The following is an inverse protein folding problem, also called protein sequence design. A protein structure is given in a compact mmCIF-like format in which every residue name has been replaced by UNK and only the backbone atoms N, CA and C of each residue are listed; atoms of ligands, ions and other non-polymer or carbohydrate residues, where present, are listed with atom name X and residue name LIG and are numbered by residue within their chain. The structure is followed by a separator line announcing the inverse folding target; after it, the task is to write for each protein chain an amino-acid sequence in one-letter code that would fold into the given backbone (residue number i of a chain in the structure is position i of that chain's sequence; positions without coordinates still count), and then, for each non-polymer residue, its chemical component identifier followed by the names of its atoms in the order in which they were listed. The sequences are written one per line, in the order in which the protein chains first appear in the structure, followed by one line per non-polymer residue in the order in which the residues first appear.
data_IF_546007262732
#
_entry.id   IF_546007262732
#
_cell.length_a   1.000
_cell.length_b   1.000
_cell.length_c   1.000
_cell.angle_alpha   90.00
_cell.angle_beta   90.00
_cell.angle_gamma   90.00
#
_symmetry.space_group_name_H-M   'P 1'
#
loop_
_entity.id
_entity.type
_entity.pdbx_description
1 polymer ?
#
# COMPACT_ATOMS: atom_id res chain seq x y z
N UNK A 1 11.73 -39.14 -74.01
CA UNK A 1 12.64 -38.88 -74.02
C UNK A 1 12.74 -37.90 -72.97
N UNK A 2 13.64 -38.27 -71.40
CA UNK A 2 13.51 -37.18 -70.16
C UNK A 2 12.53 -36.79 -69.06
N UNK A 3 12.24 -37.24 -67.98
CA UNK A 3 11.52 -36.83 -66.82
C UNK A 3 13.02 -35.88 -66.11
N UNK A 4 12.23 -34.93 -65.68
CA UNK A 4 13.11 -34.16 -65.01
C UNK A 4 12.19 -33.83 -63.67
N UNK A 5 12.46 -33.79 -62.50
CA UNK A 5 11.53 -34.11 -61.02
C UNK A 5 12.55 -32.62 -60.67
N UNK A 6 11.98 -32.01 -60.30
CA UNK A 6 12.39 -30.40 -59.36
C UNK A 6 11.48 -30.99 -57.77
N UNK A 7 12.51 -31.55 -57.26
CA UNK A 7 12.50 -31.67 -55.53
C UNK A 7 13.07 -30.04 -54.62
N UNK A 8 12.36 -29.26 -54.60
CA UNK A 8 12.38 -28.46 -53.20
C UNK A 8 13.09 -29.22 -51.93
N UNK A 9 14.22 -28.71 -52.07
CA UNK A 9 14.67 -29.53 -49.83
C UNK A 9 14.45 -27.73 -49.71
N UNK A 10 13.88 -27.19 -48.74
CA UNK A 10 13.75 -26.32 -48.04
C UNK A 10 14.67 -27.11 -46.65
N UNK A 11 15.48 -26.16 -46.73
CA UNK A 11 16.46 -26.07 -45.48
C UNK A 11 15.85 -25.60 -44.11
N UNK A 12 15.22 -26.34 -43.51
CA UNK A 12 14.49 -25.91 -42.43
C UNK A 12 15.46 -25.89 -41.32
N UNK A 13 16.65 -25.04 -41.03
CA UNK A 13 17.52 -24.64 -40.02
C UNK A 13 16.83 -24.95 -39.06
N UNK A 14 17.02 -25.57 -38.00
CA UNK A 14 17.04 -25.86 -36.29
C UNK A 14 18.08 -24.90 -35.74
N UNK A 15 17.95 -23.92 -35.43
CA UNK A 15 18.83 -23.10 -35.28
C UNK A 15 19.30 -23.66 -33.54
N UNK A 16 20.07 -24.28 -32.77
CA UNK A 16 20.14 -24.48 -31.39
C UNK A 16 20.38 -23.42 -30.48
N UNK A 17 20.01 -23.53 -29.53
CA UNK A 17 20.06 -22.57 -28.45
C UNK A 17 21.34 -21.45 -28.81
N UNK A 18 21.11 -20.20 -28.76
CA UNK A 18 22.30 -19.45 -28.34
C UNK A 18 23.20 -19.48 -27.31
N UNK A 19 24.32 -19.05 -26.96
CA UNK A 19 24.92 -18.78 -25.40
C UNK A 19 24.71 -17.98 -24.93
N UNK A 20 23.70 -16.68 -25.13
CA UNK A 20 23.01 -16.39 -24.21
C UNK A 20 21.92 -16.68 -23.72
N UNK A 21 20.53 -17.44 -24.88
CA UNK A 21 19.31 -18.14 -24.05
C UNK A 21 20.56 -19.35 -22.54
N UNK A 22 21.21 -19.88 -23.38
CA UNK A 22 21.95 -20.80 -22.12
C UNK A 22 22.14 -20.11 -20.90
N UNK A 23 22.97 -19.00 -21.09
CA UNK A 23 23.21 -18.27 -19.79
C UNK A 23 22.00 -17.77 -18.88
N UNK A 24 20.81 -17.36 -19.74
CA UNK A 24 19.46 -16.81 -19.39
C UNK A 24 19.03 -18.02 -18.46
N UNK A 25 18.86 -19.56 -19.46
CA UNK A 25 18.44 -20.64 -18.72
C UNK A 25 18.79 -21.06 -17.29
N UNK A 26 20.42 -21.00 -17.74
CA UNK A 26 21.11 -21.38 -16.36
C UNK A 26 20.60 -20.38 -14.93
N UNK A 27 20.92 -18.94 -15.52
CA UNK A 27 20.55 -18.13 -14.44
C UNK A 27 19.61 -18.06 -13.87
N UNK A 28 18.23 -18.54 -14.99
CA UNK A 28 16.85 -18.74 -14.73
C UNK A 28 16.88 -20.00 -13.14
N UNK A 29 17.76 -20.86 -13.88
CA UNK A 29 17.85 -22.17 -12.37
C UNK A 29 18.36 -22.03 -11.41
N UNK A 30 19.30 -21.06 -11.47
CA UNK A 30 20.02 -20.54 -10.43
C UNK A 30 18.90 -19.98 -8.97
N UNK A 31 18.26 -18.77 -9.55
CA UNK A 31 17.49 -18.35 -9.00
C UNK A 31 15.57 -19.03 -8.37
N UNK A 32 15.31 -19.77 -9.66
CA UNK A 32 14.44 -21.11 -9.07
C UNK A 32 15.33 -21.79 -7.71
N UNK A 33 16.50 -22.59 -7.84
CA UNK A 33 16.83 -23.06 -6.40
C UNK A 33 16.76 -22.06 -5.24
N UNK A 34 17.69 -20.86 -5.40
CA UNK A 34 17.21 -19.78 -4.61
C UNK A 34 16.33 -19.52 -3.89
N UNK A 35 14.65 -19.07 -4.77
CA UNK A 35 13.31 -19.26 -4.62
C UNK A 35 12.93 -20.33 -3.45
N UNK A 36 12.79 -21.20 -3.88
CA UNK A 36 12.58 -22.80 -3.84
C UNK A 36 13.40 -22.47 -1.80
N UNK A 37 14.69 -22.37 -1.87
CA UNK A 37 15.41 -22.02 -0.60
C UNK A 37 14.59 -21.23 0.31
N UNK A 38 14.32 -20.13 -0.08
CA UNK A 38 13.00 -18.90 0.38
C UNK A 38 12.19 -19.46 1.29
N UNK A 39 11.50 -20.60 0.29
CA UNK A 39 9.77 -21.02 0.35
C UNK A 39 10.43 -21.86 1.57
N UNK A 40 11.25 -22.82 1.15
CA UNK A 40 11.15 -23.74 2.66
C UNK A 40 11.95 -23.57 3.82
N UNK A 41 12.53 -22.27 3.85
CA UNK A 41 13.63 -21.38 5.08
C UNK A 41 14.68 -22.49 4.97
N UNK A 42 15.48 -23.14 3.55
CA UNK A 42 16.75 -23.78 3.72
C UNK A 42 17.76 -22.35 3.85
N UNK A 43 18.24 -22.54 4.47
CA UNK A 43 19.96 -21.52 4.57
C UNK A 43 20.53 -22.33 3.79
N UNK A 44 20.87 -23.79 3.91
CA UNK A 44 22.30 -24.20 3.42
C UNK A 44 21.96 -24.27 1.67
N UNK A 45 20.70 -24.90 1.50
CA UNK A 45 20.22 -24.51 0.06
C UNK A 45 20.31 -22.98 -0.49
N UNK A 46 20.22 -22.24 0.56
CA UNK A 46 20.52 -20.89 0.11
C UNK A 46 22.12 -20.66 -0.50
N UNK A 47 22.78 -20.64 0.53
CA UNK A 47 24.22 -20.50 0.50
C UNK A 47 24.75 -21.10 -0.75
N UNK A 48 24.34 -21.88 -1.64
CA UNK A 48 24.85 -22.61 -3.03
C UNK A 48 24.48 -21.80 -3.89
N UNK A 49 23.47 -20.44 -3.38
CA UNK A 49 23.30 -19.56 -4.72
C UNK A 49 24.02 -18.30 -4.62
N UNK A 50 24.68 -18.20 -3.88
CA UNK A 50 25.87 -17.04 -3.55
C UNK A 50 25.84 -16.00 -1.95
N UNK A 51 25.10 -14.94 -1.83
CA UNK A 51 25.74 -13.86 -1.03
C UNK A 51 24.97 -14.68 -0.11
N UNK A 52 24.67 -15.06 1.04
CA UNK A 52 23.67 -15.03 2.00
C UNK A 52 23.45 -14.07 2.95
N UNK A 53 23.80 -12.65 2.97
CA UNK A 53 23.01 -11.62 3.47
C UNK A 53 21.35 -11.37 3.67
N UNK A 54 21.23 -11.36 2.17
CA UNK A 54 19.92 -11.32 1.95
C UNK A 54 18.72 -12.09 2.11
N UNK A 55 19.32 -13.24 2.87
CA UNK A 55 18.35 -14.86 3.42
C UNK A 55 18.12 -14.14 4.51
N UNK A 56 19.25 -14.04 5.35
CA UNK A 56 18.88 -13.32 6.68
C UNK A 56 18.21 -12.25 6.85
N UNK A 57 18.06 -10.85 5.97
CA UNK A 57 16.94 -10.08 6.22
C UNK A 57 15.67 -10.53 5.94
N UNK A 58 15.01 -11.25 5.42
CA UNK A 58 14.13 -11.96 4.50
C UNK A 58 13.31 -13.06 5.57
N UNK A 59 14.19 -13.89 6.07
CA UNK A 59 14.28 -15.31 6.66
C UNK A 59 12.66 -15.25 7.70
N UNK A 60 12.42 -14.30 8.08
CA UNK A 60 11.59 -14.24 9.23
C UNK A 60 10.02 -13.97 8.81
N UNK A 61 9.91 -13.43 7.18
CA UNK A 61 9.02 -13.02 6.83
C UNK A 61 8.35 -14.61 5.74
N UNK A 62 7.28 -14.76 6.73
CA UNK A 62 6.43 -15.81 5.75
C UNK A 62 5.82 -15.58 4.56
N UNK A 63 6.16 -15.96 3.58
CA UNK A 63 6.06 -16.09 1.92
C UNK A 63 5.29 -17.92 1.92
N UNK A 64 4.04 -17.94 1.48
CA UNK A 64 3.34 -18.73 0.34
C UNK A 64 3.96 -18.76 -0.96
N UNK A 65 4.28 -18.22 -1.72
CA UNK A 65 5.20 -18.00 -3.03
C UNK A 65 6.10 -16.76 -3.11
N UNK A 66 7.10 -17.70 -3.95
CA UNK A 66 8.26 -16.58 -4.42
C UNK A 66 8.66 -17.45 -5.04
N UNK A 67 9.10 -16.11 -7.06
CA UNK A 67 9.41 -16.59 -7.73
C UNK A 67 9.94 -15.58 -8.66
N UNK A 68 11.26 -16.00 -9.28
CA UNK A 68 12.13 -15.00 -10.30
C UNK A 68 11.20 -15.16 -11.31
N UNK A 69 11.61 -14.27 -12.11
CA UNK A 69 11.36 -14.72 -14.10
C UNK A 69 12.61 -13.67 -14.26
N UNK A 70 13.36 -14.13 -14.89
CA UNK A 70 14.68 -13.10 -15.38
C UNK A 70 14.29 -13.12 -16.61
N UNK A 71 14.55 -11.47 -17.19
CA UNK A 71 14.21 -11.35 -18.17
C UNK A 71 15.08 -10.62 -18.70
N UNK A 72 16.42 -10.23 -18.22
CA UNK A 72 17.82 -10.31 -19.44
C UNK A 72 19.22 -10.28 -18.51
N UNK A 73 19.87 -10.89 -19.42
CA UNK A 73 20.97 -11.76 -18.63
C UNK A 73 22.52 -10.72 -19.80
N UNK A 74 23.65 -9.91 -19.48
CA UNK A 74 24.70 -9.23 -19.56
C UNK A 74 25.87 -9.52 -19.21
N UNK A 75 26.39 -10.62 -20.19
CA UNK A 75 27.50 -10.85 -19.20
C UNK A 75 29.10 -10.33 -19.70
N UNK A 76 29.88 -9.96 -18.99
CA UNK A 76 31.08 -9.19 -19.16
C UNK A 76 31.72 -10.19 -18.34
N UNK A 77 33.14 -11.26 -19.40
CA UNK A 77 33.50 -12.37 -18.76
C UNK A 77 32.91 -12.97 -17.97
N UNK A 78 33.47 -13.12 -16.61
CA UNK A 78 32.73 -13.93 -16.17
C UNK A 78 32.07 -13.41 -14.65
N UNK A 79 31.54 -12.30 -14.82
CA UNK A 79 30.57 -11.34 -14.35
C UNK A 79 29.39 -11.60 -15.07
N UNK A 80 28.31 -10.97 -14.92
CA UNK A 80 26.88 -10.97 -15.48
C UNK A 80 25.95 -9.85 -14.78
N UNK A 81 25.21 -9.22 -15.55
CA UNK A 81 24.03 -8.19 -14.96
C UNK A 81 22.63 -9.01 -15.34
N UNK A 82 22.06 -9.33 -14.24
CA UNK A 82 20.72 -9.92 -15.13
C UNK A 82 19.31 -9.22 -14.34
N UNK A 83 18.67 -8.66 -15.47
CA UNK A 83 17.16 -8.23 -14.86
C UNK A 83 16.20 -9.62 -14.70
N UNK A 84 15.35 -9.31 -13.42
CA UNK A 84 14.21 -10.38 -13.17
C UNK A 84 13.46 -9.40 -12.78
N UNK A 85 12.00 -10.24 -12.91
CA UNK A 85 10.85 -9.54 -12.11
C UNK A 85 10.88 -10.86 -10.61
N UNK A 86 10.68 -9.97 -9.51
CA UNK A 86 10.70 -11.03 -8.50
C UNK A 86 8.89 -10.89 -8.28
N UNK A 87 8.34 -11.98 -7.89
CA UNK A 87 6.69 -12.44 -7.47
C UNK A 87 6.82 -12.67 -5.78
N UNK A 88 5.71 -12.51 -5.06
CA UNK A 88 5.71 -12.78 -3.72
C UNK A 88 4.01 -13.20 -3.32
N UNK A 89 3.86 -13.73 -2.04
CA UNK A 89 2.76 -13.38 -1.39
C UNK A 89 2.95 -13.66 0.14
N UNK A 90 2.87 -12.73 0.57
CA UNK A 90 2.86 -13.11 2.36
C UNK A 90 1.40 -14.32 3.00
N UNK A 91 1.91 -14.90 3.24
CA UNK A 91 1.22 -16.46 3.75
C UNK A 91 -0.30 -15.14 4.34
N UNK A 92 -1.26 -15.88 4.14
CA UNK A 92 -2.32 -15.31 4.81
C UNK A 92 -3.24 -14.06 4.67
N UNK A 93 -2.09 -13.53 3.82
CA UNK A 93 -2.67 -11.97 3.54
C UNK A 93 -2.97 -11.75 2.07
N UNK A 94 -1.90 -12.15 1.55
CA UNK A 94 -1.69 -11.44 -0.37
C UNK A 94 -2.44 -13.02 -0.81
N UNK A 95 -4.23 -12.28 -1.35
CA UNK A 95 -4.28 -13.31 -2.50
C UNK A 95 -3.94 -13.14 -4.18
N UNK A 96 -3.20 -12.40 -4.17
CA UNK A 96 -2.41 -12.05 -5.36
C UNK A 96 -1.02 -11.65 -5.65
N UNK A 97 0.19 -11.71 -6.21
CA UNK A 97 1.20 -11.60 -5.97
C UNK A 97 1.52 -10.25 -5.87
N UNK A 98 2.41 -9.74 -5.62
CA UNK A 98 3.11 -8.69 -5.17
C UNK A 98 4.32 -9.23 -6.36
N UNK A 99 4.45 -8.08 -7.44
CA UNK A 99 5.25 -8.14 -8.25
C UNK A 99 6.32 -6.93 -8.34
N UNK A 100 7.72 -7.11 -8.19
CA UNK A 100 8.71 -6.43 -8.63
C UNK A 100 9.72 -6.38 -9.27
N UNK A 101 10.38 -5.63 -9.88
CA UNK A 101 11.54 -5.47 -10.71
C UNK A 101 13.32 -5.59 -9.96
N UNK A 102 14.12 -6.43 -9.90
CA UNK A 102 15.09 -6.41 -9.37
C UNK A 102 16.30 -6.44 -10.48
N UNK A 103 17.47 -5.80 -10.18
CA UNK A 103 18.94 -6.30 -10.54
C UNK A 103 19.82 -7.05 -9.87
N UNK A 104 20.33 -7.81 -10.24
CA UNK A 104 21.07 -9.04 -9.69
C UNK A 104 22.68 -8.75 -10.59
N UNK A 105 23.91 -8.70 -9.96
CA UNK A 105 25.15 -8.96 -10.26
C UNK A 105 25.38 -10.35 -10.12
N UNK A 106 26.22 -10.91 -11.04
CA UNK A 106 26.22 -12.44 -11.09
C UNK A 106 27.81 -12.99 -11.05
N UNK A 107 28.22 -13.53 -10.76
CA UNK A 107 29.67 -14.27 -11.16
C UNK A 107 29.47 -15.53 -11.35
N UNK A 108 30.92 -16.18 -12.11
CA UNK A 108 30.75 -17.47 -12.13
C UNK A 108 32.23 -18.18 -11.58
N UNK A 109 31.86 -19.56 -11.05
CA UNK A 109 33.43 -20.16 -10.44
C UNK A 109 33.68 -20.80 -11.70
N UNK A 110 34.59 -21.55 -11.45
CA UNK A 110 35.78 -21.66 -12.56
C UNK A 110 35.01 -22.81 -13.31
N UNK A 111 34.48 -23.51 -12.73
CA UNK A 111 33.49 -24.56 -13.19
C UNK A 111 32.61 -24.63 -14.03
N UNK A 112 32.07 -23.06 -14.29
CA UNK A 112 31.19 -22.31 -14.89
C UNK A 112 29.67 -22.50 -14.16
N UNK A 113 29.70 -22.57 -12.96
CA UNK A 113 28.54 -22.25 -11.96
C UNK A 113 28.26 -21.30 -11.61
N UNK A 114 26.97 -20.34 -11.83
CA UNK A 114 27.07 -19.10 -11.44
C UNK A 114 26.61 -18.70 -9.83
N UNK A 115 26.87 -17.65 -9.76
CA UNK A 115 26.39 -17.52 -7.63
C UNK A 115 25.78 -15.65 -8.03
N UNK A 116 24.75 -15.76 -7.14
CA UNK A 116 24.41 -13.96 -7.18
C UNK A 116 25.59 -13.61 -5.48
N UNK A 117 26.14 -12.41 -6.60
CA UNK A 117 26.84 -11.70 -5.81
C UNK A 117 26.08 -10.62 -4.94
N UNK A 118 25.34 -10.08 -5.75
CA UNK A 118 23.76 -8.80 -5.08
C UNK A 118 22.42 -8.50 -5.46
N UNK A 119 21.99 -8.28 -5.20
CA UNK A 119 20.61 -8.03 -5.45
C UNK A 119 20.01 -7.32 -5.04
N UNK A 120 19.59 -6.10 -6.39
CA UNK A 120 19.18 -5.18 -5.53
C UNK A 120 17.88 -4.41 -6.15
N UNK A 121 16.60 -3.57 -5.72
CA UNK A 121 15.61 -3.07 -6.92
C UNK A 121 16.17 -2.50 -8.32
N UNK A 122 15.77 -2.68 -9.09
CA UNK A 122 15.82 -2.24 -10.31
C UNK A 122 15.45 -1.17 -10.41
N UNK A 123 16.63 -0.52 -11.74
CA UNK A 123 16.01 1.30 -11.61
C UNK A 123 14.58 1.81 -11.83
N UNK A 124 13.82 2.41 -11.01
CA UNK A 124 12.83 2.75 -10.96
C UNK A 124 12.15 2.16 -9.70
N UNK A 125 12.35 1.21 -9.36
CA UNK A 125 11.61 0.23 -8.76
C UNK A 125 11.81 0.81 -7.12
N UNK A 126 10.45 0.72 -6.27
CA UNK A 126 10.50 0.90 -4.77
C UNK A 126 11.06 -0.25 -4.15
N UNK A 127 11.68 0.22 -3.01
CA UNK A 127 12.43 -0.70 -1.96
C UNK A 127 11.51 -2.10 -1.42
N UNK A 128 11.72 -3.06 -0.67
CA UNK A 128 11.32 -4.06 -0.42
C UNK A 128 11.80 -4.11 1.20
N UNK A 129 11.24 -4.09 2.06
CA UNK A 129 11.50 -3.79 3.30
C UNK A 129 12.84 -4.80 3.77
N UNK A 130 12.63 -6.14 3.62
CA UNK A 130 14.06 -6.50 3.40
C UNK A 130 15.39 -5.61 2.72
N UNK A 131 15.39 -4.85 1.72
CA UNK A 131 15.93 -4.19 1.20
C UNK A 131 16.87 -3.19 2.52
N UNK A 132 16.33 -3.06 3.11
CA UNK A 132 16.81 -1.47 4.41
C UNK A 132 17.55 -2.64 5.72
N UNK A 133 17.24 -3.89 5.89
CA UNK A 133 17.26 -5.03 6.48
C UNK A 133 16.80 -5.92 7.45
N UNK A 134 17.25 -6.89 8.27
CA UNK A 134 16.59 -7.60 8.71
C UNK A 134 15.49 -7.44 9.11
N UNK A 135 14.14 -7.69 8.87
CA UNK A 135 13.09 -7.92 9.34
C UNK A 135 12.25 -8.51 10.25
N UNK A 136 11.82 -7.57 11.21
CA UNK A 136 11.72 -8.79 12.46
C UNK A 136 10.04 -8.61 12.36
N UNK A 137 9.24 -9.88 12.45
CA UNK A 137 8.13 -10.10 12.49
C UNK A 137 6.67 -10.15 13.93
N UNK A 138 5.67 -9.28 13.74
CA UNK A 138 4.69 -9.98 14.84
C UNK A 138 3.89 -10.13 14.29
N UNK A 139 2.51 -11.34 14.58
CA UNK A 139 1.74 -11.52 14.47
C UNK A 139 0.22 -10.79 15.20
N UNK A 140 -0.69 -10.29 14.78
CA UNK A 140 -1.62 -10.32 15.57
C UNK A 140 -2.77 -11.50 15.15
N UNK A 141 -4.32 -11.35 15.80
CA UNK A 141 -5.04 -12.00 15.21
C UNK A 141 -5.89 -11.78 13.66
N UNK A 142 -5.14 -10.45 13.38
CA UNK A 142 -6.69 -9.93 12.09
C UNK A 142 -4.61 -9.21 11.48
N UNK A 143 -3.74 -9.59 11.73
CA UNK A 143 -2.73 -8.15 11.32
C UNK A 143 -0.92 -9.65 11.17
N UNK A 144 -0.61 -8.85 10.70
CA UNK A 144 1.14 -8.95 10.40
C UNK A 144 2.04 -7.78 10.29
N UNK A 145 2.78 -7.51 10.89
CA UNK A 145 3.76 -6.36 11.03
C UNK A 145 5.25 -6.73 10.72
N UNK A 146 5.77 -5.78 9.69
CA UNK A 146 6.93 -6.12 9.64
C UNK A 146 7.86 -5.08 9.74
N UNK A 147 9.08 -5.10 10.65
CA UNK A 147 9.60 -4.11 10.52
C UNK A 147 11.71 -4.18 10.59
N UNK A 148 12.17 -3.18 10.21
CA UNK A 148 13.22 -2.74 10.56
C UNK A 148 13.76 -2.08 11.44
N UNK A 149 14.77 -2.12 12.32
CA UNK A 149 15.56 -1.74 13.06
C UNK A 149 14.28 -1.49 14.26
N UNK A 150 13.32 -1.83 14.62
CA UNK A 150 12.44 -1.98 15.20
C UNK A 150 13.08 -3.20 16.66
N UNK A 151 12.54 -2.89 17.91
CA UNK A 151 11.92 -4.18 18.65
C UNK A 151 10.86 -4.86 18.41
N UNK A 152 11.07 -6.10 19.16
CA UNK A 152 10.00 -7.08 19.14
C UNK A 152 8.55 -6.59 19.87
N UNK A 153 8.80 -5.39 20.90
CA UNK A 153 7.70 -4.72 22.03
C UNK A 153 7.28 -3.88 20.59
N UNK A 154 8.09 -2.63 20.28
CA UNK A 154 7.00 -1.69 19.54
C UNK A 154 6.17 -3.02 17.94
N UNK A 155 7.01 -3.62 17.79
CA UNK A 155 6.00 -4.45 16.46
C UNK A 155 4.91 -5.12 17.26
N UNK A 156 4.75 -5.46 18.05
CA UNK A 156 3.68 -6.02 19.04
C UNK A 156 2.62 -5.67 19.34
N UNK A 157 3.03 -4.06 19.91
CA UNK A 157 2.04 -2.58 20.23
C UNK A 157 1.51 -2.14 19.08
N UNK A 158 2.00 -2.56 17.82
CA UNK A 158 0.97 -1.97 16.48
C UNK A 158 0.53 -3.67 16.19
N UNK A 159 0.84 -4.36 16.17
CA UNK A 159 0.03 -5.80 16.17
C UNK A 159 -1.66 -5.28 16.89
N UNK A 160 -1.70 -4.87 17.98
CA UNK A 160 -2.27 -4.79 18.89
C UNK A 160 -2.88 -3.34 18.32
N UNK A 161 -2.55 -2.51 17.98
CA UNK A 161 -3.67 -1.44 17.53
C UNK A 161 -4.53 -1.61 16.24
N UNK A 162 -3.80 -2.64 15.54
CA UNK A 162 -4.49 -3.31 14.21
C UNK A 162 -5.40 -4.25 14.61
N UNK A 163 -5.29 -5.16 15.65
CA UNK A 163 -6.64 -6.11 16.50
C UNK A 163 -7.71 -5.18 17.24
N UNK A 164 -7.16 -4.00 16.85
CA UNK A 164 -8.41 -2.70 18.13
C UNK A 164 -9.14 -2.44 16.38
N UNK A 165 -8.04 -2.08 15.26
CA UNK A 165 -9.06 -1.50 14.17
C UNK A 165 -9.79 -2.52 13.51
N UNK A 166 -9.43 -3.11 13.07
CA UNK A 166 -10.43 -4.58 12.44
C UNK A 166 -11.38 -4.50 12.97
N UNK A 167 -11.71 -4.74 13.87
CA UNK A 167 -13.10 -5.19 14.50
C UNK A 167 -13.76 -3.41 14.60
N UNK A 168 -13.18 -2.77 15.08
CA UNK A 168 -13.89 -1.06 14.61
C UNK A 168 -14.37 -0.38 13.05
N UNK A 169 -13.66 -1.19 12.21
CA UNK A 169 -14.13 -0.77 10.70
C UNK A 169 -14.80 -1.45 10.32
N UNK A 170 -14.82 -2.81 10.51
CA UNK A 170 -15.83 -4.21 10.49
C UNK A 170 -17.19 -3.85 11.13
N UNK A 171 -17.27 -3.28 12.01
CA UNK A 171 -18.58 -2.75 13.12
C UNK A 171 -19.50 -1.88 12.02
N UNK A 172 -18.56 -0.92 11.08
CA UNK A 172 -19.52 0.21 10.74
C UNK A 172 -19.59 -0.21 8.97
N UNK A 173 -18.20 -1.04 8.43
CA UNK A 173 -18.58 -0.98 6.94
C UNK A 173 -18.75 -2.03 6.79
N UNK A 174 -18.82 -3.25 7.80
CA UNK A 174 -19.33 -4.64 7.52
C UNK A 174 -18.14 -5.54 6.87
N UNK A 175 -18.11 -6.91 7.61
CA UNK A 175 -17.61 -8.31 6.82
C UNK A 175 -16.86 -8.43 5.68
N UNK A 176 -17.49 -7.63 4.58
CA UNK A 176 -16.58 -8.01 3.37
C UNK A 176 -15.48 -7.60 2.52
N UNK A 177 -14.80 -7.74 3.21
CA UNK A 177 -13.52 -7.73 2.97
C UNK A 177 -12.12 -8.58 3.78
N UNK A 178 -11.20 -8.07 3.46
CA UNK A 178 -10.25 -9.44 3.98
C UNK A 178 -10.45 -9.38 5.32
N UNK A 179 -10.14 -7.95 6.00
CA UNK A 179 -10.46 -8.45 7.72
C UNK A 179 -8.63 -8.40 8.18
N UNK A 180 -7.97 -8.36 7.56
CA UNK A 180 -6.19 -8.46 7.45
C UNK A 180 -5.34 -7.27 6.82
N UNK A 181 -4.75 -7.34 7.70
CA UNK A 181 -4.19 -5.94 7.28
C UNK A 181 -2.44 -6.34 7.42
N UNK A 182 -1.45 -5.17 6.30
CA UNK A 182 -0.36 -5.70 6.69
C UNK A 182 0.41 -4.59 6.71
N UNK A 183 1.03 -4.11 8.10
CA UNK A 183 1.47 -3.22 8.58
C UNK A 183 3.00 -3.04 8.57
N UNK A 184 3.55 -2.06 7.97
CA UNK A 184 5.35 -1.85 7.27
C UNK A 184 5.51 -0.53 8.37
N UNK A 185 6.76 -1.53 9.66
CA UNK A 185 7.23 -0.31 9.96
C UNK A 185 8.86 0.41 9.52
N UNK A 186 9.03 0.83 8.76
CA UNK A 186 10.09 0.77 8.62
C UNK A 186 11.38 1.72 9.38
N UNK A 187 12.73 1.86 9.43
CA UNK A 187 13.18 2.69 10.55
C UNK A 187 13.26 4.37 10.29
N UNK A 188 12.64 5.01 9.21
CA UNK A 188 13.04 6.57 9.17
C UNK A 188 11.76 6.84 8.45
N UNK A 189 11.86 7.79 8.13
CA UNK A 189 11.11 8.86 6.86
C UNK A 189 11.98 8.65 6.14
N UNK A 190 12.69 8.53 5.65
CA UNK A 190 13.74 8.25 4.39
C UNK A 190 13.22 6.87 3.43
N UNK A 191 13.48 6.04 4.69
CA UNK A 191 13.62 4.48 4.97
C UNK A 191 11.44 4.17 4.29
N UNK A 192 10.92 4.73 4.44
CA UNK A 192 9.22 5.33 4.72
C UNK A 192 9.00 5.76 2.87
N UNK A 193 9.89 6.62 2.32
CA UNK A 193 9.41 7.15 1.41
C UNK A 193 10.36 6.19 0.47
N UNK A 194 11.44 5.23 0.20
CA UNK A 194 11.87 4.54 -0.05
C UNK A 194 10.94 3.30 -0.60
N UNK A 195 10.18 2.90 0.40
CA UNK A 195 9.15 2.05 0.19
C UNK A 195 8.30 2.34 -0.87
N UNK A 196 7.73 3.01 -0.94
CA UNK A 196 6.73 3.95 -1.30
C UNK A 196 7.12 4.76 -3.18
N UNK A 197 8.55 5.01 -3.27
CA UNK A 197 8.91 5.38 -4.21
C UNK A 197 8.91 6.42 -4.80
N UNK A 198 9.10 7.56 -3.64
CA UNK A 198 8.44 9.11 -3.75
C UNK A 198 9.45 9.35 -2.62
N UNK A 199 9.86 11.07 -2.86
CA UNK A 199 10.50 11.84 -2.16
C UNK A 199 10.24 11.95 -0.57
N UNK A 200 11.30 11.92 0.60
CA UNK A 200 10.37 11.69 1.67
C UNK A 200 10.09 13.13 2.30
N UNK A 201 10.26 14.16 2.10
CA UNK A 201 9.32 15.40 2.41
C UNK A 201 7.80 15.45 1.70
N UNK A 202 7.25 14.57 0.57
CA UNK A 202 5.94 14.65 0.38
C UNK A 202 5.16 13.60 1.55
N UNK A 203 6.10 13.09 2.33
CA UNK A 203 5.55 12.45 3.49
C UNK A 203 6.17 12.72 5.41
N UNK A 204 6.32 14.10 5.15
CA UNK A 204 6.69 14.77 6.62
C UNK A 204 5.31 15.02 7.43
N UNK A 205 5.48 14.47 8.35
CA UNK A 205 4.45 14.71 8.86
C UNK A 205 2.96 13.66 8.87
N UNK A 206 2.55 12.99 8.12
CA UNK A 206 2.17 12.17 7.87
C UNK A 206 2.50 11.25 8.47
N UNK A 207 1.31 10.42 9.76
CA UNK A 207 2.05 9.16 10.71
C UNK A 207 2.01 7.91 10.17
N UNK A 208 0.83 7.58 8.83
CA UNK A 208 0.81 6.56 8.10
C UNK A 208 0.43 6.66 6.91
N UNK A 209 0.40 6.06 5.33
CA UNK A 209 -0.48 5.62 4.09
C UNK A 209 -0.21 4.18 3.89
N UNK A 210 -1.71 3.84 3.49
CA UNK A 210 -2.15 2.72 3.05
C UNK A 210 -1.59 3.01 1.22
N UNK A 211 -1.17 1.86 0.83
CA UNK A 211 -0.54 1.95 -0.37
C UNK A 211 -1.23 0.91 -0.80
N UNK A 212 -2.14 0.84 -2.09
CA UNK A 212 -2.82 -0.40 -2.70
C UNK A 212 -3.27 0.10 -4.48
N UNK A 213 -3.46 -0.59 -4.83
CA UNK A 213 -4.25 -0.14 -6.48
C UNK A 213 -5.90 0.23 -6.16
N UNK A 214 -6.60 1.09 -7.26
CA UNK A 214 -7.32 1.72 -6.93
C UNK A 214 -8.63 1.24 -7.83
N UNK A 215 -9.99 0.78 -7.19
CA UNK A 215 -10.81 0.04 -7.60
C UNK A 215 -10.71 -1.27 -7.22
N UNK A 216 -9.58 -1.98 -6.34
CA UNK A 216 -9.43 -3.27 -5.41
C UNK A 216 -9.94 -4.23 -6.47
N UNK A 217 -9.54 -4.34 -7.41
CA UNK A 217 -9.84 -5.49 -9.07
C UNK A 217 -9.70 -6.90 -8.68
N UNK A 218 -9.71 -7.15 -7.08
CA UNK A 218 -9.41 -8.78 -6.62
C UNK A 218 -7.90 -9.21 -7.04
N UNK A 219 -7.64 -8.84 -7.92
CA UNK A 219 -6.07 -9.16 -8.86
C UNK A 219 -5.12 -8.61 -7.60
N UNK A 220 -4.75 -7.56 -7.09
CA UNK A 220 -4.08 -7.08 -6.15
C UNK A 220 -3.46 -7.62 -5.24
N UNK A 221 -2.49 -7.55 -4.88
CA UNK A 221 -2.08 -8.24 -3.57
C UNK A 221 -2.54 -7.26 -2.43
N UNK A 222 -2.62 -7.40 -1.03
CA UNK A 222 -3.34 -6.61 -0.24
C UNK A 222 -2.64 -5.19 0.20
N UNK A 223 -3.42 -4.82 0.22
CA UNK A 223 -2.69 -3.30 1.11
C UNK A 223 -1.86 -3.26 1.62
N UNK A 224 -0.99 -2.37 1.83
CA UNK A 224 0.03 -2.49 2.70
C UNK A 224 -0.23 -0.93 3.74
N UNK A 225 -0.60 -0.86 5.39
CA UNK A 225 -0.50 0.53 5.78
C UNK A 225 1.48 0.52 6.36
N UNK A 226 1.75 1.21 5.40
CA UNK A 226 3.02 1.85 5.67
C UNK A 226 3.42 3.00 7.03
N UNK A 227 3.68 2.83 8.29
CA UNK A 227 4.22 3.60 9.19
C UNK A 227 5.17 4.69 8.87
N UNK A 228 5.12 6.08 9.21
CA UNK A 228 5.83 6.89 9.35
C UNK A 228 6.47 6.77 10.80
N UNK A 229 7.80 6.30 11.35
CA UNK A 229 8.10 5.85 12.56
C UNK A 229 8.01 7.16 13.20
N UNK A 230 8.88 8.59 12.23
CA UNK A 230 8.94 10.24 13.12
C UNK A 230 7.49 10.56 13.79
N UNK A 231 6.60 10.38 13.10
CA UNK A 231 5.38 11.09 13.16
C UNK A 231 4.64 10.48 13.93
N UNK A 232 5.07 9.21 13.53
CA UNK A 232 3.49 7.74 14.31
C UNK A 232 4.67 8.34 15.62
N UNK A 233 5.67 8.51 16.08
CA UNK A 233 6.31 8.44 17.34
C UNK A 233 5.61 9.41 18.54
N UNK A 234 5.33 10.62 17.72
CA UNK A 234 4.82 11.75 18.73
C UNK A 234 3.15 12.24 18.62
N UNK A 235 2.80 11.07 18.48
CA UNK A 235 0.81 10.56 18.48
C UNK A 235 1.43 9.72 20.28
N UNK A 236 0.25 10.57 20.95
CA UNK A 236 -0.01 9.71 22.29
C UNK A 236 -0.72 8.75 22.26
N UNK A 237 -1.50 7.87 22.85
CA UNK A 237 -1.59 6.56 22.56
C UNK A 237 -3.23 6.58 21.79
N UNK A 238 -4.04 7.50 21.86
CA UNK A 238 -5.27 7.31 20.91
C UNK A 238 -5.29 8.01 19.88
N UNK A 239 -3.98 8.92 19.23
CA UNK A 239 -3.48 9.11 17.88
C UNK A 239 -3.08 8.03 17.24
N UNK A 240 -2.36 7.06 17.80
CA UNK A 240 -1.76 6.01 17.36
C UNK A 240 -3.01 5.17 16.74
N UNK A 241 -3.58 5.08 17.52
CA UNK A 241 -5.46 4.14 17.61
C UNK A 241 -5.89 4.82 16.29
N UNK A 242 -6.41 6.15 16.47
CA UNK A 242 -6.95 6.59 15.37
C UNK A 242 -5.94 6.30 14.23
N UNK A 243 -4.95 6.94 13.64
CA UNK A 243 -4.20 6.72 12.51
C UNK A 243 -4.56 5.16 11.76
N UNK A 244 -4.23 4.03 12.88
CA UNK A 244 -3.94 2.99 12.42
C UNK A 244 -5.68 2.26 12.10
N UNK A 245 -7.20 3.31 12.56
CA UNK A 245 -7.74 2.57 12.25
C UNK A 245 -8.25 3.51 11.11
N UNK A 246 -7.99 5.06 10.82
CA UNK A 246 -8.27 4.99 9.42
C UNK A 246 -7.73 4.49 8.22
N UNK A 247 -6.12 4.42 8.66
CA UNK A 247 -5.24 3.29 7.76
C UNK A 247 -6.27 1.95 7.04
N UNK A 248 -6.67 1.66 8.53
CA UNK A 248 -7.64 0.04 7.95
C UNK A 248 -9.02 0.31 7.21
N UNK A 249 -9.48 1.69 7.56
CA UNK A 249 -10.66 2.04 7.11
C UNK A 249 -10.50 2.03 5.26
N UNK A 250 -8.94 2.53 5.06
CA UNK A 250 -8.81 2.69 3.55
C UNK A 250 -8.44 1.59 2.74
N UNK A 251 -7.97 0.32 3.73
CA UNK A 251 -8.12 -1.06 3.22
C UNK A 251 -8.94 -1.78 3.11
N UNK A 252 -10.14 -1.13 3.88
CA UNK A 252 -11.57 -2.02 3.76
C UNK A 252 -12.68 -1.12 3.02
N UNK A 253 -12.28 -0.10 2.29
CA UNK A 253 -13.16 0.07 1.77
C UNK A 253 -12.50 -0.08 -0.16
N UNK A 254 -11.17 -0.10 -0.24
CA UNK A 254 -10.63 -0.42 -1.05
C UNK A 254 -11.22 -0.50 -2.26
N UNK A 255 -11.57 -1.64 -2.74
CA UNK A 255 -12.51 -2.04 -3.56
C UNK A 255 -13.88 -1.46 -4.17
N UNK A 256 -14.59 -0.27 -3.00
CA UNK A 256 -15.66 0.60 -3.15
C UNK A 256 -14.98 1.90 -3.36
N UNK A 257 -13.70 2.24 -3.29
CA UNK A 257 -13.47 3.43 -4.06
C UNK A 257 -12.64 3.49 -5.23
N UNK A 258 -12.56 4.29 -5.99
CA UNK A 258 -12.22 4.71 -7.80
C UNK A 258 -11.80 6.27 -7.74
N UNK A 259 -11.75 6.47 -9.22
CA UNK A 259 -11.38 7.62 -8.94
C UNK A 259 -12.55 8.81 -9.06
N UNK A 260 -14.22 8.31 -8.92
CA UNK A 260 -14.58 8.69 -8.58
C UNK A 260 -15.51 9.51 -7.14
N UNK A 261 -14.45 9.06 -6.05
CA UNK A 261 -14.38 8.82 -4.61
C UNK A 261 -13.54 11.09 -4.60
N UNK A 262 -14.18 11.75 -4.04
CA UNK A 262 -13.43 12.69 -3.81
C UNK A 262 -12.35 12.82 -2.60
N UNK A 263 -11.20 13.54 -2.18
CA UNK A 263 -10.55 13.20 -1.07
C UNK A 263 -11.59 13.41 0.32
N UNK A 264 -12.22 14.74 0.27
CA UNK A 264 -12.88 15.12 1.46
C UNK A 264 -13.69 13.50 2.01
N UNK A 265 -13.98 13.04 1.05
CA UNK A 265 -15.43 11.68 1.33
C UNK A 265 -14.52 11.02 1.62
N UNK A 266 -13.45 10.57 0.92
CA UNK A 266 -11.89 9.65 1.46
C UNK A 266 -11.62 9.42 2.56
N UNK A 267 -10.70 10.59 2.91
CA UNK A 267 -10.35 10.62 4.21
C UNK A 267 -11.42 11.30 5.41
N UNK A 268 -12.14 12.04 4.69
CA UNK A 268 -13.47 12.33 5.94
C UNK A 268 -13.68 11.05 6.46
N UNK A 269 -14.52 10.17 5.74
CA UNK A 269 -14.97 8.43 5.75
C UNK A 269 -13.72 7.98 6.77
N UNK A 270 -12.64 7.75 6.92
CA UNK A 270 -11.09 7.18 7.22
C UNK A 270 -11.58 7.82 8.92
N UNK A 271 -11.26 8.91 8.77
CA UNK A 271 -11.43 9.98 10.05
C UNK A 271 -12.49 9.94 11.14
N UNK A 272 -13.90 9.67 10.41
CA UNK A 272 -15.18 9.55 11.05
C UNK A 272 -15.05 8.19 11.60
N UNK A 273 -14.32 7.25 11.03
CA UNK A 273 -14.50 5.59 11.37
C UNK A 273 -13.27 5.64 12.48
N UNK A 274 -12.00 6.50 12.17
CA UNK A 274 -10.98 6.87 13.77
C UNK A 274 -11.49 7.00 14.70
N UNK A 275 -12.11 8.18 14.70
CA UNK A 275 -12.90 8.74 15.72
C UNK A 275 -14.29 8.20 16.55
N UNK A 276 -14.93 7.52 15.78
CA UNK A 276 -15.80 7.04 16.24
C UNK A 276 -15.84 6.63 18.02
N UNK A 277 -15.54 5.85 17.98
CA UNK A 277 -15.45 5.69 19.52
C UNK A 277 -14.36 6.09 20.71
N UNK A 278 -13.64 7.28 19.89
CA UNK A 278 -12.71 7.67 20.54
C UNK A 278 -13.58 8.46 21.94
N UNK A 279 -14.58 8.81 21.89
CA UNK A 279 -15.11 9.83 22.66
C UNK A 279 -14.42 11.53 22.91
N UNK A 280 -13.63 11.90 21.97
CA UNK A 280 -13.88 12.86 21.10
C UNK A 280 -14.27 13.94 20.96
N UNK A 281 -14.93 15.03 21.52
CA UNK A 281 -15.86 16.21 20.72
C UNK A 281 -15.14 16.77 19.75
N UNK A 282 -15.82 17.65 19.01
CA UNK A 282 -15.50 18.23 17.66
C UNK A 282 -14.37 19.31 17.75
N UNK A 283 -14.28 19.83 18.94
CA UNK A 283 -13.41 20.87 18.93
C UNK A 283 -12.19 20.39 19.01
N UNK A 284 -12.12 19.21 19.67
CA UNK A 284 -11.04 18.32 20.42
C UNK A 284 -10.51 17.38 19.51
N UNK A 285 -10.72 17.13 18.33
CA UNK A 285 -10.39 16.51 16.79
C UNK A 285 -10.34 17.35 15.67
N UNK A 286 -10.81 18.49 15.59
CA UNK A 286 -10.53 19.65 14.72
C UNK A 286 -10.15 20.70 15.11
N UNK A 287 -9.48 21.24 15.46
CA UNK A 287 -8.78 22.33 16.62
C UNK A 287 -8.52 23.16 15.59
N UNK A 288 -7.90 23.14 14.22
CA UNK A 288 -7.22 23.81 13.43
C UNK A 288 -8.58 24.85 12.52
N UNK A 289 -10.04 24.03 12.53
CA UNK A 289 -11.23 24.41 11.78
C UNK A 289 -11.76 25.05 12.96
N UNK A 290 -11.76 24.43 14.22
CA UNK A 290 -12.56 25.51 14.84
C UNK A 290 -11.74 27.07 15.31
N UNK A 291 -10.37 26.93 15.98
CA UNK A 291 -10.10 27.87 15.61
C UNK A 291 -10.03 29.22 14.13
N UNK A 292 -10.14 28.78 12.81
CA UNK A 292 -10.75 29.60 12.08
C UNK A 292 -12.26 29.54 11.69
N UNK A 293 -13.05 28.67 12.82
CA UNK A 293 -14.61 29.43 12.62
C UNK A 293 -14.90 30.42 13.97
N UNK A 294 -13.66 30.35 15.01
CA UNK A 294 -14.70 31.29 16.26
C UNK A 294 -13.45 32.44 15.95
N UNK A 295 -12.76 32.72 14.65
CA UNK A 295 -12.38 33.93 14.15
C UNK A 295 -13.36 34.35 12.68
N UNK A 296 -14.49 33.78 12.70
CA UNK A 296 -15.44 34.01 11.41
C UNK A 296 -14.92 33.37 9.79
N UNK A 297 -13.97 32.41 10.08
CA UNK A 297 -13.14 32.48 8.71
C UNK A 297 -14.58 30.79 8.66
N UNK A 298 -15.55 30.86 8.55
CA UNK A 298 -16.01 29.62 8.04
C UNK A 298 -16.05 29.09 6.33
N UNK A 299 -15.35 28.16 6.30
CA UNK A 299 -15.00 27.48 4.71
C UNK A 299 -16.14 27.74 3.84
N UNK A 300 -16.56 28.00 2.84
CA UNK A 300 -17.35 28.71 2.16
C UNK A 300 -17.80 27.05 0.95
N UNK A 301 -17.05 26.19 0.96
CA UNK A 301 -17.18 25.01 0.20
C UNK A 301 -16.43 23.88 1.21
N UNK A 302 -17.03 22.59 0.96
CA UNK A 302 -15.84 21.71 1.03
C UNK A 302 -14.98 21.46 0.17
N UNK A 303 -13.82 20.63 1.00
CA UNK A 303 -12.60 20.97 0.37
C UNK A 303 -12.52 20.08 -1.22
N UNK A 304 -11.45 20.61 -1.80
CA UNK A 304 -11.57 19.83 -3.38
C UNK A 304 -10.08 19.00 -2.84
N UNK A 305 -9.73 18.46 -3.89
CA UNK A 305 -8.57 17.18 -3.99
C UNK A 305 -7.37 18.08 -3.86
N UNK A 306 -7.21 18.95 -4.54
CA UNK A 306 -5.92 20.19 -4.36
C UNK A 306 -6.03 20.60 -3.10
N UNK A 307 -6.86 20.67 -2.02
CA UNK A 307 -6.50 21.06 -0.84
C UNK A 307 -5.99 19.58 0.67
N UNK A 308 -5.80 18.66 -0.38
CA UNK A 308 -5.07 17.35 0.36
C UNK A 308 -3.87 17.41 -0.34
N UNK A 309 -3.23 18.28 -1.38
CA UNK A 309 -2.00 18.66 -1.53
C UNK A 309 -1.00 19.04 -0.26
N UNK A 310 -0.01 18.17 -0.18
CA UNK A 310 0.97 18.48 0.72
C UNK A 310 2.07 19.62 0.51
N UNK A 311 1.60 20.85 0.09
CA UNK A 311 1.86 22.12 -0.16
C UNK A 311 2.43 22.30 1.32
N UNK A 312 3.01 23.83 1.23
CA UNK A 312 3.70 24.82 2.43
C UNK A 312 2.72 24.60 3.98
N UNK A 313 1.47 24.63 3.38
CA UNK A 313 0.32 25.03 3.97
C UNK A 313 -0.13 23.81 4.97
N UNK A 314 0.45 23.69 6.28
CA UNK A 314 -0.11 22.53 7.14
C UNK A 314 -1.47 22.74 8.25
N UNK A 315 -1.60 24.01 7.96
CA UNK A 315 -2.77 24.25 9.08
C UNK A 315 -3.79 24.34 7.80
N UNK A 316 -3.66 24.42 6.25
CA UNK A 316 -5.07 24.49 5.20
C UNK A 316 -5.05 23.25 5.25
N UNK A 317 -4.05 22.32 5.18
CA UNK A 317 -3.69 20.75 4.89
C UNK A 317 -5.30 20.01 6.36
N UNK A 318 -4.73 20.35 7.47
CA UNK A 318 -5.62 19.83 8.72
C UNK A 318 -6.93 20.32 8.69
N UNK A 319 -7.53 21.68 8.18
CA UNK A 319 -8.86 22.13 8.15
C UNK A 319 -9.40 21.26 7.10
N UNK A 320 -8.75 20.80 5.61
CA UNK A 320 -9.39 20.06 5.30
C UNK A 320 -10.13 18.72 5.32
N UNK A 321 -8.84 18.21 5.93
CA UNK A 321 -9.08 16.84 6.89
C UNK A 321 -10.53 17.51 7.85
N UNK A 322 -10.30 17.65 8.74
CA UNK A 322 -11.14 18.05 9.59
C UNK A 322 -12.60 18.32 9.06
N UNK A 323 -12.59 19.48 8.01
CA UNK A 323 -13.90 19.75 7.18
C UNK A 323 -13.98 18.47 6.54
N UNK A 324 -13.47 17.36 5.93
CA UNK A 324 -14.43 16.08 5.34
C UNK A 324 -14.68 15.56 6.73
N UNK A 325 -14.14 15.05 7.60
CA UNK A 325 -14.35 14.49 8.68
C UNK A 325 -16.14 14.96 9.64
N UNK A 326 -15.89 16.21 9.49
CA UNK A 326 -17.08 17.09 9.83
C UNK A 326 -18.11 16.80 8.79
N UNK A 327 -17.81 16.86 7.62
CA UNK A 327 -18.70 16.47 6.53
C UNK A 327 -19.78 15.17 6.76
N UNK A 328 -18.82 14.12 6.85
CA UNK A 328 -18.88 12.62 7.15
C UNK A 328 -19.72 12.48 8.70
N UNK A 329 -19.27 13.13 9.81
CA UNK A 329 -19.98 12.68 11.12
C UNK A 329 -21.38 14.22 11.32
N UNK A 330 -21.44 14.83 10.41
CA UNK A 330 -22.53 15.29 9.86
C UNK A 330 -23.76 14.82 9.02
N UNK A 331 -23.22 13.82 8.41
CA UNK A 331 -24.23 12.87 7.27
C UNK A 331 -24.63 11.72 8.04
N UNK A 332 -24.02 11.09 9.24
CA UNK A 332 -24.02 10.12 10.33
C UNK A 332 -25.22 10.79 11.08
N UNK A 333 -24.78 11.74 11.89
CA UNK A 333 -25.57 12.72 12.96
C UNK A 333 -27.04 12.90 12.22
N UNK A 334 -27.19 13.29 10.99
CA UNK A 334 -28.82 13.39 10.36
C UNK A 334 -28.97 12.46 9.71
N UNK A 335 -28.71 11.67 9.04
CA UNK A 335 -29.18 10.57 8.36
C UNK A 335 -28.79 8.98 8.63
N UNK A 336 -27.96 9.01 9.54
CA UNK A 336 -27.78 7.39 10.30
C UNK A 336 -26.12 7.17 9.98
N UNK A 337 -25.18 5.96 10.14
CA UNK A 337 -24.37 5.96 9.94
C UNK A 337 -24.41 4.55 8.50
N UNK A 338 -25.20 4.14 8.57
CA UNK A 338 -26.16 3.11 7.42
C UNK A 338 -26.03 4.53 5.90
N UNK A 339 -26.42 5.41 6.32
CA UNK A 339 -26.88 6.35 5.02
C UNK A 339 -25.51 6.66 4.72
N UNK A 340 -24.26 7.45 5.59
CA UNK A 340 -23.38 7.67 5.45
C UNK A 340 -22.73 6.62 4.50
N UNK A 341 -22.09 5.56 5.22
CA UNK A 341 -21.98 4.06 4.24
C UNK A 341 -22.21 4.11 2.51
N UNK A 342 -23.49 4.09 3.21
CA UNK A 342 -24.33 3.90 1.77
C UNK A 342 -23.81 5.50 0.16
N UNK A 343 -23.68 6.07 1.31
CA UNK A 343 -22.85 7.49 0.43
C UNK A 343 -22.13 7.24 -0.52
N UNK A 344 -21.43 6.82 0.96
CA UNK A 344 -19.95 6.42 0.22
C UNK A 344 -19.65 5.04 -0.89
N UNK A 345 -20.51 4.02 -0.79
CA UNK A 345 -20.06 3.36 -1.70
C UNK A 345 -20.81 4.16 -2.56
N UNK A 346 -22.04 4.46 -2.96
CA UNK A 346 -22.92 5.02 -3.98
C UNK A 346 -22.16 6.32 -5.15
N UNK A 347 -20.89 7.13 -3.91
CA UNK A 347 -20.32 7.85 -4.92
C UNK A 347 -19.08 7.16 -5.24
N UNK A 348 -18.22 6.38 -4.57
CA UNK A 348 -17.60 5.34 -5.49
C UNK A 348 -17.75 4.05 -6.43
N UNK A 349 -18.71 4.00 -6.72
CA UNK A 349 -19.44 2.99 -7.54
C UNK A 349 -20.04 3.77 -9.22
N UNK A 350 -19.57 5.39 -8.96
CA UNK A 350 -19.84 6.14 -9.97
C UNK A 350 -18.99 6.38 -11.38
N UNK A 351 -19.16 6.18 -12.58
CA UNK A 351 -18.27 5.69 -13.61
C UNK A 351 -17.34 6.77 -13.79
N UNK A 352 -17.42 8.12 -13.29
CA UNK A 352 -16.71 9.30 -13.47
C UNK A 352 -16.90 10.08 -12.36
N UNK A 353 -15.62 10.91 -11.72
CA UNK A 353 -15.67 12.20 -10.82
C UNK A 353 -17.18 12.87 -10.86
N UNK A 354 -17.25 13.61 -12.32
CA UNK A 354 -18.64 14.66 -12.20
C UNK A 354 -19.25 13.88 -12.33
N UNK A 355 -20.55 14.65 -11.58
CA UNK A 355 -21.98 14.17 -10.65
C UNK A 355 -22.10 12.77 -9.50
N UNK A 356 -20.63 12.66 -9.55
CA UNK A 356 -20.83 11.10 -7.95
C UNK A 356 -21.42 11.46 -7.12
N UNK A 357 -20.82 12.69 -6.35
CA UNK A 357 -21.14 13.32 -5.41
C UNK A 357 -23.06 14.15 -5.57
N UNK A 358 -23.19 14.42 -6.50
CA UNK A 358 -24.09 15.12 -6.74
C UNK A 358 -25.48 14.41 -6.81
N UNK A 359 -25.18 13.10 -7.68
CA UNK A 359 -26.06 11.93 -7.69
C UNK A 359 -26.33 11.19 -6.29
N UNK A 360 -25.19 11.02 -5.50
CA UNK A 360 -25.57 10.36 -4.50
C UNK A 360 -26.07 10.99 -3.59
N UNK A 361 -25.90 12.33 -3.54
CA UNK A 361 -27.14 13.11 -2.37
C UNK A 361 -28.37 13.37 -2.37
N UNK A 362 -28.91 13.55 -4.15
CA UNK A 362 -30.36 13.05 -4.21
C UNK A 362 -30.21 12.17 -4.16
N UNK A 363 -30.45 10.52 -4.68
CA UNK A 363 -30.52 9.09 -4.25
C UNK A 363 -30.11 8.83 -3.43
N UNK A 364 -29.27 8.91 -2.28
CA UNK A 364 -28.98 8.31 -1.11
C UNK A 364 -29.57 9.22 -0.08
N UNK A 365 -29.42 10.74 0.08
CA UNK A 365 -29.32 11.68 1.09
C UNK A 365 -31.01 12.27 1.07
N UNK A 366 -31.06 12.02 -0.43
CA UNK A 366 -32.63 13.35 -0.36
C UNK A 366 -32.46 14.79 -0.47
N UNK A 367 -31.20 15.21 -0.97
CA UNK A 367 -30.38 16.58 -0.95
C UNK A 367 -29.97 16.42 -2.38
N UNK A 368 -29.32 18.45 -2.12
CA UNK A 368 -28.81 18.76 -3.20
C UNK A 368 -27.35 19.04 -2.37
N UNK A 369 -26.19 19.52 -3.68
CA UNK A 369 -25.24 19.41 -2.97
C UNK A 369 -24.97 21.61 -2.42
N UNK A 370 -26.10 22.30 -2.94
CA UNK A 370 -26.05 23.58 -2.76
C UNK A 370 -26.77 23.58 -1.13
N UNK A 371 -27.69 23.17 -0.64
CA UNK A 371 -28.55 22.31 0.30
C UNK A 371 -27.55 21.92 1.54
N UNK A 372 -26.92 20.83 1.22
CA UNK A 372 -26.04 19.88 1.94
C UNK A 372 -24.94 20.82 2.42
N UNK A 373 -24.29 21.24 1.17
CA UNK A 373 -22.73 22.60 1.99
C UNK A 373 -23.36 23.67 2.92
N UNK A 374 -24.81 24.39 2.84
CA UNK A 374 -25.64 25.01 3.92
C UNK A 374 -25.88 24.86 4.88
N UNK A 375 -26.17 23.52 5.13
CA UNK A 375 -25.86 22.30 6.22
C UNK A 375 -24.81 22.42 6.71
N UNK A 376 -23.94 21.70 6.53
CA UNK A 376 -22.30 21.59 6.76
C UNK A 376 -21.85 22.86 7.06
N UNK A 377 -21.82 24.16 6.52
CA UNK A 377 -21.68 25.48 7.28
C UNK A 377 -22.42 25.44 8.40
N UNK A 378 -23.77 25.13 8.64
CA UNK A 378 -24.37 25.19 9.88
C UNK A 378 -24.12 24.61 11.22
N UNK A 379 -23.79 23.61 10.61
CA UNK A 379 -23.42 22.26 11.61
C UNK A 379 -21.54 22.62 11.75
N UNK A 380 -20.65 23.23 10.99
CA UNK A 380 -19.28 23.78 11.69
C UNK A 380 -19.76 24.67 12.61
N UNK A 381 -20.52 25.46 12.61
CA UNK A 381 -20.79 26.53 13.74
C UNK A 381 -21.45 25.82 14.77
N UNK A 382 -22.26 25.35 14.66
CA UNK A 382 -23.03 24.51 15.86
C UNK A 382 -21.81 23.86 16.88
N UNK A 383 -21.23 23.01 15.93
CA UNK A 383 -20.04 22.39 16.47
C UNK A 383 -18.92 22.76 17.13
N UNK A 384 -18.49 23.93 16.23
CA UNK A 384 -16.91 24.78 16.60
C UNK A 384 -17.10 26.10 17.20
N UNK A 385 -17.85 26.60 17.24
CA UNK A 385 -18.01 27.86 17.96
C UNK A 385 -19.64 28.50 18.08
#
# INVERSE_FOLDING_TARGET
MAAASLLLASLTACGGPTAADTARAQVQHLLDTRAAAVLHHDAAAYATTGTHTPYTRLRAVPFTAWSYRVTAVRRSGATATADAQLSYRVTGYDTAPVTIGRTLTLSTAADGAWYVDSERPARDAAQQLWDQGTVGVARGRSSIVLGVGQSTRSLRDYASLADHAVPAVSDVWGTDWSRRVVVLVPGSLDAMAALLGSPADDYRGIAAVTTGEAGGSGRAPADRVVVNPDAYSLLGPLGRQVVLTHETTHVATRAHTDAATPLWLSEGYADWVGYRESGRTPEQAAPELQHAVADGHVPAALPTDKDFGFAEDSTRLAQSYEGGWLACRMIAAHWGEDRLDAFYRAVGAHDRRSGAVEDALRTVLGTDLARFTGQWREYLREQLG
#
